data_IF_698461500695
#
_entry.id   IF_698461500695
#
_cell.length_a   1.000
_cell.length_b   1.000
_cell.length_c   1.000
_cell.angle_alpha   90.00
_cell.angle_beta   90.00
_cell.angle_gamma   90.00
#
_symmetry.space_group_name_H-M   'P 1'
#
loop_
_entity.id
_entity.type
_entity.pdbx_description
1 polymer ?
#
# COMPACT_ATOMS: atom_id res chain seq x y z
N UNK A 1 -6.74 -29.34 -4.01
CA UNK A 1 -6.79 -28.54 -4.50
C UNK A 1 -6.59 -27.87 -5.33
N UNK A 2 -7.14 -28.56 -6.29
CA UNK A 2 -7.07 -27.93 -7.97
C UNK A 2 -8.62 -27.85 -8.45
N UNK A 3 -9.90 -28.11 -7.81
CA UNK A 3 -10.98 -27.63 -8.65
C UNK A 3 -11.44 -26.09 -8.61
N UNK A 4 -10.87 -25.00 -7.26
CA UNK A 4 -11.21 -24.38 -6.75
C UNK A 4 -10.63 -22.87 -8.18
N UNK A 5 -9.60 -24.00 -8.51
CA UNK A 5 -8.41 -22.57 -9.45
C UNK A 5 -8.89 -22.70 -10.86
N UNK A 6 -9.36 -23.80 -11.16
CA UNK A 6 -10.51 -23.66 -12.57
C UNK A 6 -11.42 -23.25 -12.44
N UNK A 7 -12.35 -22.63 -11.65
CA UNK A 7 -13.68 -21.75 -11.95
C UNK A 7 -13.58 -20.35 -11.70
N UNK A 8 -12.11 -19.91 -10.74
CA UNK A 8 -11.55 -18.34 -10.84
C UNK A 8 -10.52 -18.27 -11.18
N UNK A 9 -9.65 -18.19 -12.23
CA UNK A 9 -8.63 -17.95 -13.06
C UNK A 9 -7.84 -16.90 -12.39
N UNK A 10 -8.87 -15.83 -12.02
CA UNK A 10 -8.68 -14.18 -11.90
C UNK A 10 -8.41 -13.97 -10.77
N UNK A 11 -8.10 -15.09 -9.63
CA UNK A 11 -7.67 -14.97 -8.41
C UNK A 11 -6.60 -15.85 -7.51
N UNK A 12 -5.70 -14.98 -7.18
CA UNK A 12 -4.40 -15.78 -6.67
C UNK A 12 -4.68 -16.47 -5.73
N UNK A 13 -4.63 -17.67 -5.36
CA UNK A 13 -5.09 -18.57 -4.35
C UNK A 13 -3.81 -18.12 -3.32
N UNK A 14 -2.91 -18.24 -3.22
CA UNK A 14 -1.75 -18.69 -2.51
C UNK A 14 -1.10 -17.57 -2.02
N UNK A 15 -1.92 -16.34 -2.10
CA UNK A 15 -1.29 -15.49 -1.18
C UNK A 15 -1.54 -15.23 0.43
N UNK A 16 -2.99 -15.90 0.05
CA UNK A 16 -3.97 -16.08 1.43
C UNK A 16 -3.29 -17.10 2.77
N UNK A 17 -2.52 -17.73 2.53
CA UNK A 17 -2.15 -18.76 2.83
C UNK A 17 -0.68 -18.86 3.65
N UNK A 18 0.05 -17.80 3.17
CA UNK A 18 1.67 -17.98 3.30
C UNK A 18 1.77 -16.72 4.51
N UNK A 19 1.83 -17.42 5.67
CA UNK A 19 2.29 -16.80 6.82
C UNK A 19 3.44 -15.38 6.65
N UNK A 20 4.33 -15.88 5.83
CA UNK A 20 5.92 -15.22 5.46
C UNK A 20 5.96 -15.10 4.36
N UNK A 21 6.59 -14.23 3.63
CA UNK A 21 7.02 -14.18 1.97
C UNK A 21 8.56 -14.71 1.82
N UNK A 22 9.05 -15.48 1.05
CA UNK A 22 10.38 -16.04 1.05
C UNK A 22 11.25 -15.13 1.08
N UNK A 23 12.47 -15.64 1.51
CA UNK A 23 13.53 -14.73 1.47
C UNK A 23 14.03 -13.69 0.44
N UNK A 24 14.60 -12.74 -0.02
CA UNK A 24 14.34 -11.99 -1.59
C UNK A 24 13.54 -11.62 -2.03
N UNK A 25 12.28 -11.81 -1.11
CA UNK A 25 11.03 -11.34 -2.00
C UNK A 25 11.09 -10.08 -2.51
N UNK A 26 11.10 -9.29 -1.25
CA UNK A 26 11.06 -7.98 -1.53
C UNK A 26 11.87 -7.11 -2.24
N UNK A 27 13.02 -7.84 -2.85
CA UNK A 27 14.17 -7.53 -3.51
C UNK A 27 13.79 -7.75 -5.31
N UNK A 28 12.77 -8.00 -5.30
CA UNK A 28 11.89 -7.73 -6.84
C UNK A 28 11.25 -6.82 -6.55
N UNK A 29 11.13 -5.97 -7.64
CA UNK A 29 10.72 -4.72 -8.03
C UNK A 29 9.30 -5.31 -8.31
N UNK A 30 9.09 -6.45 -9.05
CA UNK A 30 7.72 -6.71 -9.70
C UNK A 30 6.34 -7.27 -8.59
N UNK A 31 7.32 -7.62 -7.53
CA UNK A 31 6.63 -8.43 -6.08
C UNK A 31 6.21 -6.86 -5.13
N UNK A 32 7.13 -6.13 -5.51
CA UNK A 32 6.83 -4.58 -4.83
C UNK A 32 6.07 -4.00 -5.47
N UNK A 33 5.69 -3.69 -6.92
CA UNK A 33 4.47 -3.71 -7.47
C UNK A 33 3.44 -4.13 -6.87
N UNK A 34 3.43 -5.24 -7.15
CA UNK A 34 1.90 -6.24 -6.93
C UNK A 34 1.76 -5.79 -5.63
N UNK A 35 2.38 -6.17 -4.70
CA UNK A 35 1.97 -5.60 -3.56
C UNK A 35 1.33 -4.17 -3.35
N UNK A 36 1.92 -3.07 -3.99
CA UNK A 36 1.16 -1.49 -3.93
C UNK A 36 -0.04 -1.78 -5.03
N UNK A 37 -0.30 -2.44 -6.15
CA UNK A 37 -1.37 -2.98 -6.34
C UNK A 37 -2.45 -3.32 -5.15
N UNK A 38 -2.12 -3.81 -5.08
CA UNK A 38 -2.85 -4.63 -3.94
C UNK A 38 -3.25 -3.77 -2.79
N UNK A 39 -2.44 -2.94 -2.42
CA UNK A 39 -2.98 -1.74 -1.19
C UNK A 39 -3.72 -0.83 -2.06
N UNK A 40 -3.34 -0.49 -2.83
CA UNK A 40 -4.52 0.64 -4.06
C UNK A 40 -5.67 -0.25 -3.75
N UNK A 41 -5.61 -1.32 -4.23
CA UNK A 41 -7.03 -2.27 -4.17
C UNK A 41 -7.89 -1.97 -2.88
N UNK A 42 -7.09 -2.30 -1.91
CA UNK A 42 -7.64 -2.24 -0.59
C UNK A 42 -8.13 -1.12 0.40
N UNK A 43 -7.76 -0.12 -0.06
CA UNK A 43 -7.60 1.21 0.62
C UNK A 43 -7.99 2.11 -0.83
N UNK A 44 -8.94 1.67 -1.70
CA UNK A 44 -9.09 2.34 -2.58
C UNK A 44 -8.66 4.01 -2.67
N UNK A 45 -6.92 3.72 -2.96
CA UNK A 45 -6.01 4.56 -3.34
C UNK A 45 -5.77 5.08 -4.88
N UNK A 46 -6.61 5.88 -5.80
CA UNK A 46 -7.24 6.40 -6.40
C UNK A 46 -5.90 7.45 -7.36
N UNK A 47 -5.76 8.37 -6.01
CA UNK A 47 -5.24 9.72 -6.10
C UNK A 47 -3.32 9.08 -5.97
N UNK A 48 -2.53 10.25 -6.01
CA UNK A 48 -0.91 10.25 -5.73
C UNK A 48 -0.98 10.20 -4.58
N UNK A 49 -1.63 11.37 -4.16
CA UNK A 49 -2.26 12.09 -2.47
C UNK A 49 -2.51 11.07 -1.39
N UNK A 50 -3.13 9.99 -2.22
CA UNK A 50 -4.01 9.09 -1.00
C UNK A 50 -2.73 8.10 -0.23
N UNK A 51 -1.79 8.04 -1.40
CA UNK A 51 -0.68 7.13 -0.81
C UNK A 51 0.36 7.81 0.72
N UNK A 52 0.09 8.94 0.71
CA UNK A 52 0.68 9.93 1.90
C UNK A 52 0.26 9.76 3.09
N UNK A 53 -1.31 8.96 3.08
CA UNK A 53 -2.61 8.86 4.39
C UNK A 53 -2.30 7.13 4.55
N UNK A 54 -1.28 6.41 3.91
CA UNK A 54 -0.99 5.15 4.19
C UNK A 54 -0.23 4.56 5.40
N UNK A 55 -0.59 4.47 6.79
CA UNK A 55 -0.09 4.41 7.69
C UNK A 55 0.57 3.09 7.85
N UNK A 56 1.79 3.21 8.86
CA UNK A 56 2.41 1.78 8.58
C UNK A 56 1.52 0.35 9.36
N UNK A 57 0.51 0.57 10.00
CA UNK A 57 -0.33 -0.16 10.74
C UNK A 57 -1.36 -0.74 9.55
N UNK A 58 -1.46 -0.33 8.56
CA UNK A 58 -2.76 -0.57 7.57
C UNK A 58 -1.77 -1.35 6.42
N UNK A 59 -0.38 -1.00 6.31
CA UNK A 59 1.04 -2.05 5.36
C UNK A 59 1.07 -3.08 6.48
N UNK A 60 1.20 -2.92 7.79
CA UNK A 60 0.99 -4.56 8.72
C UNK A 60 -0.11 -5.05 8.22
N UNK A 61 -1.12 -4.93 8.36
CA UNK A 61 -2.39 -5.40 8.65
C UNK A 61 -2.77 -6.24 6.88
N UNK A 62 -1.72 -5.15 6.13
CA UNK A 62 -2.15 -6.18 4.58
C UNK A 62 -0.57 -7.03 4.50
N UNK A 63 -0.53 -7.40 5.43
CA UNK A 63 1.21 -8.42 5.52
C UNK A 63 2.43 -8.22 4.99
N UNK A 64 2.04 -6.51 4.91
CA UNK A 64 3.70 -5.97 4.41
C UNK A 64 4.75 -5.62 5.11
N UNK A 65 4.81 -6.57 6.81
CA UNK A 65 5.72 -5.96 8.07
C UNK A 65 7.24 -6.22 7.20
N UNK A 66 7.56 -7.19 6.35
CA UNK A 66 8.51 -7.97 5.71
C UNK A 66 8.93 -6.65 4.42
N UNK A 67 8.38 -5.82 3.82
CA UNK A 67 8.56 -5.10 2.70
C UNK A 67 8.84 -3.57 3.37
N UNK A 68 8.47 -3.38 4.77
CA UNK A 68 8.79 -2.35 5.61
C UNK A 68 10.14 -2.39 6.44
N UNK A 69 10.36 -3.92 6.46
CA UNK A 69 11.81 -3.97 7.17
C UNK A 69 12.84 -3.76 6.06
N UNK A 70 12.64 -4.08 4.66
CA UNK A 70 13.38 -4.25 3.97
C UNK A 70 13.70 -2.45 3.50
N UNK A 71 12.45 -1.92 3.16
CA UNK A 71 12.47 -0.32 2.42
C UNK A 71 12.31 0.60 3.71
N UNK A 72 11.97 0.57 5.31
CA UNK A 72 12.24 1.09 5.90
C UNK A 72 11.36 2.42 6.25
N UNK A 73 10.76 2.87 5.02
CA UNK A 73 9.74 3.99 4.91
C UNK A 73 8.84 3.80 3.89
N UNK A 74 7.64 4.31 4.45
CA UNK A 74 6.57 3.84 3.00
C UNK A 74 6.94 4.91 1.86
N UNK A 75 7.79 6.05 1.91
CA UNK A 75 8.51 6.93 0.74
C UNK A 75 9.18 5.81 -0.12
N UNK A 76 10.13 5.79 0.71
CA UNK A 76 11.07 4.29 -0.55
C UNK A 76 10.63 3.16 -0.80
N UNK A 77 9.59 2.94 -0.54
CA UNK A 77 8.31 2.13 -0.95
C UNK A 77 7.88 2.32 -2.19
N UNK A 78 7.37 3.41 -2.27
CA UNK A 78 6.42 4.12 -3.41
C UNK A 78 7.58 4.70 -4.42
N UNK A 79 8.54 5.18 -4.08
CA UNK A 79 9.17 5.56 -5.03
C UNK A 79 10.19 4.34 -5.63
N UNK A 80 10.42 3.15 -5.08
CA UNK A 80 10.71 1.56 -5.61
C UNK A 80 9.58 1.68 -6.73
N UNK A 81 8.34 1.16 -6.67
CA UNK A 81 7.02 0.43 -6.80
C UNK A 81 6.88 1.46 -8.55
N UNK A 82 7.03 2.80 -8.05
CA UNK A 82 6.15 3.59 -9.12
C UNK A 82 7.55 4.97 -8.91
N UNK A 83 9.00 4.72 -10.04
CA UNK A 83 9.52 5.69 -9.98
C UNK A 83 9.62 7.02 -11.09
N UNK A 84 8.42 6.74 -11.85
CA UNK A 84 8.07 7.40 -12.85
C UNK A 84 7.36 8.99 -12.26
N UNK A 85 7.03 8.59 -10.72
CA UNK A 85 5.76 9.46 -9.53
C UNK A 85 7.13 10.59 -8.74
N UNK A 86 6.90 11.77 -8.84
CA UNK A 86 7.51 12.77 -8.15
C UNK A 86 7.27 12.73 -6.69
N UNK A 87 7.60 11.88 -5.89
CA UNK A 87 6.99 12.06 -4.35
C UNK A 87 7.93 12.87 -3.69
N UNK A 88 6.76 13.43 -2.97
CA UNK A 88 7.78 14.14 -1.79
C UNK A 88 7.92 13.67 -0.25
N UNK A 89 9.09 13.44 0.30
CA UNK A 89 9.27 12.46 1.38
C UNK A 89 8.96 13.15 2.31
N UNK A 90 8.73 14.51 2.38
CA UNK A 90 8.28 15.05 3.91
C UNK A 90 6.73 14.97 3.97
N UNK A 91 6.14 14.89 3.39
CA UNK A 91 4.80 14.65 2.97
C UNK A 91 3.88 13.41 3.96
N UNK A 92 5.40 12.21 4.16
CA UNK A 92 5.19 10.98 4.54
C UNK A 92 5.83 11.00 5.87
N UNK A 93 6.01 11.80 6.42
CA UNK A 93 6.95 12.31 7.85
C UNK A 93 5.84 12.87 8.99
N UNK A 94 4.77 13.12 8.77
CA UNK A 94 3.71 13.72 8.94
C UNK A 94 2.86 13.10 10.10
N UNK A 95 3.50 13.22 11.12
CA UNK A 95 2.99 12.37 12.61
C UNK A 95 1.18 12.09 12.77
N UNK A 96 0.90 13.10 12.30
CA UNK A 96 -0.94 12.86 12.57
C UNK A 96 -1.25 12.26 11.78
N UNK A 97 -0.93 10.88 11.21
CA UNK A 97 -2.18 10.19 10.09
C UNK A 97 -2.98 9.45 10.93
N UNK A 98 -3.93 9.92 11.67
CA UNK A 98 -5.47 9.33 11.93
C UNK A 98 -5.90 10.02 10.33
N UNK A 99 -5.97 8.65 9.54
CA UNK A 99 -6.16 8.97 8.20
C UNK A 99 -7.79 9.26 8.47
N UNK A 100 -8.51 8.82 9.17
CA UNK A 100 -9.92 9.16 9.25
C UNK A 100 -10.21 10.36 9.43
N UNK A 101 -9.77 11.17 10.57
CA UNK A 101 -9.98 12.63 10.94
C UNK A 101 -9.47 13.24 9.72
N UNK A 102 -8.39 13.15 9.11
CA UNK A 102 -7.32 13.83 7.67
C UNK A 102 -8.80 13.89 7.01
N UNK A 103 -9.11 12.23 6.48
CA UNK A 103 -10.12 12.41 5.47
C UNK A 103 -11.20 13.33 5.56
N UNK A 104 -11.87 13.41 6.41
CA UNK A 104 -13.12 13.96 7.53
C UNK A 104 -12.81 15.37 7.09
N UNK A 105 -11.80 16.01 7.71
CA UNK A 105 -11.23 17.19 7.47
C UNK A 105 -11.25 17.43 6.28
N UNK A 106 -10.41 16.90 4.54
CA UNK A 106 -10.62 17.05 3.77
C UNK A 106 -11.72 17.19 2.85
N UNK A 107 -12.65 16.26 3.33
CA UNK A 107 -13.88 16.16 2.74
C UNK A 107 -14.63 17.58 3.37
N UNK A 108 -14.84 17.78 4.68
CA UNK A 108 -15.65 19.20 5.23
C UNK A 108 -14.90 20.35 4.21
N UNK A 109 -13.47 20.59 4.20
CA UNK A 109 -12.66 21.27 2.80
C UNK A 109 -13.19 21.43 1.77
N UNK A 110 -13.91 20.97 1.23
CA UNK A 110 -14.71 20.65 0.02
C UNK A 110 -15.62 20.82 -0.15
N UNK A 111 -16.64 20.39 1.15
CA UNK A 111 -17.97 21.14 1.20
C UNK A 111 -18.18 22.19 1.86
N UNK A 112 -17.26 22.75 2.41
CA UNK A 112 -17.10 24.40 2.96
C UNK A 112 -15.42 25.10 2.65
N UNK A 113 -15.72 25.50 0.92
CA UNK A 113 -15.02 26.32 0.42
C UNK A 113 -15.17 27.70 1.03
N UNK A 114 -14.00 27.83 1.84
CA UNK A 114 -13.89 29.63 2.03
C UNK A 114 -13.70 30.43 1.05
#
# INVERSE_FOLDING_TARGET
MELLRAVYPQYTWDEKMRKQYPRGYWSNLENVREFLESLKAKFQLEKKEDWYRVSTEQIQQARGAGVLRKYGSMYKLVSAGYPDVQWDEKAFSQRDKRSEQRWMLLQLRKLFPR
#
